data_IF_219807841196
#
_entry.id   IF_219807841196
#
_cell.length_a   1.000
_cell.length_b   1.000
_cell.length_c   1.000
_cell.angle_alpha   90.00
_cell.angle_beta   90.00
_cell.angle_gamma   90.00
#
_symmetry.space_group_name_H-M   'P 1'
#
loop_
_entity.id
_entity.type
_entity.pdbx_description
1 polymer ?
#
# COMPACT_ATOMS: atom_id res chain seq x y z
N UNK A 1 -7.12 -17.72 -20.84
CA UNK A 1 -6.11 -16.98 -19.45
C UNK A 1 -7.10 -16.03 -19.24
N UNK A 2 -7.55 -15.87 -18.12
CA UNK A 2 -8.11 -14.90 -17.40
C UNK A 2 -7.34 -13.45 -17.83
N UNK A 3 -8.51 -12.69 -17.76
CA UNK A 3 -8.14 -11.14 -18.06
C UNK A 3 -7.44 -10.56 -16.77
N UNK A 4 -6.78 -9.75 -16.20
CA UNK A 4 -6.73 -9.14 -14.93
C UNK A 4 -6.90 -8.09 -15.20
N UNK A 5 -6.74 -7.50 -15.96
CA UNK A 5 -7.09 -5.78 -16.39
C UNK A 5 -8.80 -5.78 -16.23
N UNK A 6 -9.23 -7.03 -16.75
CA UNK A 6 -11.08 -6.72 -17.07
C UNK A 6 -11.48 -7.16 -15.78
N UNK A 7 -11.06 -7.97 -14.90
CA UNK A 7 -11.21 -7.96 -13.06
C UNK A 7 -11.02 -7.41 -12.19
N UNK A 8 -9.67 -6.18 -12.69
CA UNK A 8 -9.80 -5.12 -11.77
C UNK A 8 -10.62 -3.94 -12.34
N UNK A 9 -10.79 -3.71 -13.43
CA UNK A 9 -12.11 -2.38 -13.99
C UNK A 9 -13.49 -3.04 -13.29
N UNK A 10 -13.41 -4.39 -13.38
CA UNK A 10 -15.07 -4.81 -12.62
C UNK A 10 -15.12 -4.50 -11.43
N UNK A 11 -14.27 -4.81 -10.82
CA UNK A 11 -13.87 -4.77 -9.21
C UNK A 11 -13.77 -2.76 -8.91
N UNK A 12 -13.12 -1.91 -9.81
CA UNK A 12 -13.17 -0.63 -9.40
C UNK A 12 -14.60 -0.47 -9.73
N UNK A 13 -15.55 -0.92 -10.81
CA UNK A 13 -16.65 -0.28 -10.82
C UNK A 13 -17.70 -0.64 -9.61
N UNK A 14 -17.65 -1.61 -9.03
CA UNK A 14 -18.28 -2.46 -8.04
C UNK A 14 -17.80 -1.84 -6.62
N UNK A 15 -16.74 -1.04 -6.96
CA UNK A 15 -16.05 -0.19 -5.41
C UNK A 15 -16.72 0.67 -5.96
N UNK A 16 -17.01 1.55 -6.66
CA UNK A 16 -17.13 3.25 -7.41
C UNK A 16 -18.37 3.61 -6.06
N UNK A 17 -18.06 4.77 -5.33
CA UNK A 17 -18.80 5.74 -4.79
C UNK A 17 -18.57 4.85 -3.08
N UNK A 18 -17.67 3.99 -3.09
CA UNK A 18 -16.89 3.24 -1.76
C UNK A 18 -16.11 4.22 -1.59
N UNK A 19 -15.56 3.27 0.33
CA UNK A 19 -14.66 4.39 0.81
C UNK A 19 -13.32 3.07 0.62
N UNK A 20 -13.40 2.23 -0.42
CA UNK A 20 -13.04 1.02 -1.02
C UNK A 20 -12.61 1.15 -2.40
N UNK A 21 -10.88 0.64 -2.64
CA UNK A 21 -10.17 1.02 -3.54
C UNK A 21 -9.55 -0.16 -4.00
N UNK A 22 -9.17 -0.56 -5.41
CA UNK A 22 -8.18 -1.70 -5.36
C UNK A 22 -7.19 -1.12 -5.42
N UNK A 23 -5.84 -2.26 -5.21
CA UNK A 23 -4.36 -1.95 -5.08
C UNK A 23 -3.60 -3.01 -6.28
N UNK A 24 -3.92 -4.07 -6.09
CA UNK A 24 -3.30 -4.50 -7.25
C UNK A 24 -4.04 -5.84 -7.58
N UNK A 25 -3.68 -6.45 -8.70
CA UNK A 25 -4.19 -7.82 -9.34
C UNK A 25 -3.32 -8.26 -9.94
N UNK A 26 -3.47 -9.70 -9.41
CA UNK A 26 -2.55 -10.31 -10.44
C UNK A 26 -3.00 -11.84 -11.01
N UNK A 27 -2.39 -12.17 -11.71
CA UNK A 27 -2.70 -13.78 -12.26
C UNK A 27 -1.87 -14.63 -12.62
N UNK A 28 -1.87 -16.11 -11.92
CA UNK A 28 -1.12 -16.96 -12.94
C UNK A 28 -1.37 -17.85 -13.83
N UNK A 29 -0.28 -18.11 -14.49
CA UNK A 29 -0.67 -19.05 -15.76
C UNK A 29 -1.64 -20.26 -15.47
N UNK A 30 -1.78 -20.84 -14.27
CA UNK A 30 -2.85 -21.96 -13.87
C UNK A 30 -4.32 -20.85 -13.42
N UNK A 31 -4.67 -19.50 -14.04
CA UNK A 31 -5.90 -18.43 -13.47
C UNK A 31 -6.34 -18.29 -12.17
N UNK A 32 -4.77 -18.34 -11.64
CA UNK A 32 -5.46 -17.97 -9.87
C UNK A 32 -5.15 -16.70 -9.90
N UNK A 33 -6.01 -15.73 -9.41
CA UNK A 33 -5.93 -14.11 -9.48
C UNK A 33 -6.49 -14.14 -8.09
N UNK A 34 -5.40 -12.79 -7.81
CA UNK A 34 -5.40 -12.18 -6.08
C UNK A 34 -5.57 -10.84 -6.31
N UNK A 35 -6.46 -10.60 -5.79
CA UNK A 35 -7.31 -8.84 -5.91
C UNK A 35 -6.45 -8.37 -4.40
N UNK A 36 -5.95 -7.54 -4.70
CA UNK A 36 -6.04 -7.05 -2.99
C UNK A 36 -6.69 -5.30 -3.15
N UNK A 37 -7.50 -5.22 -2.12
CA UNK A 37 -8.10 -4.10 -1.38
C UNK A 37 -7.74 -3.55 -0.63
N UNK A 38 -7.99 -1.88 -0.41
CA UNK A 38 -7.64 -1.28 0.79
C UNK A 38 -8.92 -0.25 0.83
N UNK A 39 -8.99 0.41 2.07
CA UNK A 39 -10.17 1.46 2.14
C UNK A 39 -9.59 2.88 2.87
N UNK A 40 -10.71 4.06 2.83
CA UNK A 40 -10.17 4.81 3.64
C UNK A 40 -9.94 4.16 4.92
N UNK A 41 -10.90 4.11 5.45
CA UNK A 41 -11.35 3.05 7.03
C UNK A 41 -10.54 1.90 7.24
N UNK A 42 -11.32 0.72 6.94
CA UNK A 42 -11.27 -0.78 7.22
C UNK A 42 -11.90 -1.52 6.27
N UNK A 43 -11.52 -3.06 5.85
CA UNK A 43 -11.95 -3.87 4.64
C UNK A 43 -12.11 -4.54 5.93
N UNK A 44 -13.38 -5.06 5.54
CA UNK A 44 -13.96 -6.42 6.19
C UNK A 44 -13.50 -7.81 5.44
N UNK A 45 -13.96 -8.76 6.40
CA UNK A 45 -13.66 -10.17 5.57
C UNK A 45 -15.06 -10.26 4.54
N UNK A 46 -16.45 -9.93 5.12
CA UNK A 46 -17.75 -9.62 4.59
C UNK A 46 -17.56 -9.16 3.08
N UNK A 47 -16.59 -7.87 3.12
CA UNK A 47 -16.57 -6.98 1.78
C UNK A 47 -15.57 -7.58 1.22
N UNK A 48 -15.06 -8.39 1.40
CA UNK A 48 -13.92 -8.98 0.44
C UNK A 48 -14.64 -10.41 -0.59
N UNK A 49 -15.65 -11.10 0.61
CA UNK A 49 -16.67 -12.20 0.42
C UNK A 49 -17.47 -11.60 -1.03
N UNK A 50 -18.22 -10.34 -0.36
CA UNK A 50 -19.26 -9.81 -0.93
C UNK A 50 -18.33 -9.23 -2.45
N UNK A 51 -17.70 -8.62 -2.63
CA UNK A 51 -16.73 -8.15 -3.82
C UNK A 51 -16.25 -9.11 -4.62
N UNK A 52 -15.92 -10.49 -3.98
CA UNK A 52 -15.54 -11.92 -4.53
C UNK A 52 -17.00 -12.46 -5.75
N UNK A 53 -18.16 -12.48 -4.97
CA UNK A 53 -19.25 -12.83 -5.86
C UNK A 53 -19.88 -12.15 -6.85
N UNK A 54 -19.43 -10.59 -6.24
CA UNK A 54 -19.79 -9.67 -7.45
C UNK A 54 -19.26 -10.04 -9.27
N UNK A 55 -17.92 -9.67 -8.47
CA UNK A 55 -17.01 -10.44 -9.84
C UNK A 55 -17.27 -11.64 -10.50
N UNK A 56 -17.31 -12.92 -9.41
CA UNK A 56 -18.18 -13.95 -10.17
C UNK A 56 -18.97 -14.05 -11.13
N UNK A 57 -19.71 -13.05 -10.91
CA UNK A 57 -21.08 -13.04 -11.66
C UNK A 57 -20.71 -12.33 -12.53
N UNK A 58 -19.98 -11.67 -13.47
CA UNK A 58 -20.12 -11.08 -14.54
C UNK A 58 -19.04 -12.06 -15.77
N UNK A 59 -18.46 -13.84 -14.92
CA UNK A 59 -18.00 -14.51 -15.78
C UNK A 59 -19.06 -15.77 -15.63
N UNK A 60 -19.09 -16.69 -17.01
CA UNK A 60 -19.33 -18.21 -16.78
C UNK A 60 -17.87 -18.87 -16.54
N UNK A 61 -18.08 -19.90 -15.35
CA UNK A 61 -17.27 -20.63 -14.95
C UNK A 61 -17.18 -21.70 -15.95
N UNK A 62 -17.99 -22.17 -16.84
CA UNK A 62 -18.04 -22.84 -17.87
C UNK A 62 -17.47 -22.63 -18.99
N UNK A 63 -17.20 -21.46 -19.02
CA UNK A 63 -16.11 -21.11 -20.22
C UNK A 63 -15.11 -20.61 -20.01
N UNK A 64 -14.60 -20.20 -18.09
CA UNK A 64 -13.45 -19.75 -18.20
C UNK A 64 -13.48 -19.77 -16.85
N UNK A 65 -12.85 -20.59 -16.42
CA UNK A 65 -12.85 -21.13 -15.00
C UNK A 65 -11.33 -20.54 -14.36
N UNK A 66 -11.75 -19.86 -13.32
CA UNK A 66 -10.39 -19.11 -12.41
C UNK A 66 -10.59 -19.65 -11.56
N UNK A 67 -9.49 -19.31 -9.93
CA UNK A 67 -9.82 -18.98 -8.66
C UNK A 67 -9.70 -17.64 -8.85
N UNK A 68 -10.28 -17.00 -7.93
CA UNK A 68 -10.56 -15.16 -7.17
C UNK A 68 -10.42 -15.46 -5.64
N UNK A 69 -8.90 -14.71 -5.49
CA UNK A 69 -8.78 -14.66 -3.88
C UNK A 69 -8.98 -13.16 -3.74
N UNK A 70 -10.24 -12.78 -3.01
CA UNK A 70 -9.98 -10.84 -2.63
C UNK A 70 -9.42 -10.95 -1.20
N UNK A 71 -8.33 -9.99 -1.00
CA UNK A 71 -7.91 -9.92 0.68
C UNK A 71 -7.71 -8.33 0.63
N UNK A 72 -7.82 -7.77 2.05
CA UNK A 72 -6.93 -7.18 2.38
C UNK A 72 -5.60 -6.42 2.42
N UNK A 73 -4.96 -5.35 1.62
CA UNK A 73 -4.01 -5.03 1.73
C UNK A 73 -3.56 -4.30 3.26
N UNK A 74 -2.66 -5.46 4.28
CA UNK A 74 -2.60 -5.26 5.34
C UNK A 74 -1.42 -4.47 5.57
N UNK A 75 -1.36 -4.25 7.12
CA UNK A 75 -0.04 -3.70 7.63
C UNK A 75 0.87 -4.35 7.35
N UNK A 76 2.47 -4.07 6.82
CA UNK A 76 3.41 -4.54 6.67
C UNK A 76 3.77 -5.17 5.06
N UNK A 77 2.49 -4.62 4.00
CA UNK A 77 2.26 -4.61 3.06
C UNK A 77 2.96 -3.37 1.95
N UNK A 78 3.49 -3.29 0.99
CA UNK A 78 3.77 -2.63 0.44
C UNK A 78 3.10 -1.37 0.19
N UNK A 79 2.58 -0.30 0.34
CA UNK A 79 2.41 1.31 -0.40
C UNK A 79 2.18 0.79 -1.75
N UNK A 80 0.97 0.86 -2.30
CA UNK A 80 1.11 1.25 -3.89
C UNK A 80 0.50 2.32 -4.61
N UNK A 81 -0.69 2.94 -4.02
CA UNK A 81 -1.09 3.95 -4.49
C UNK A 81 -1.22 5.32 -3.30
N UNK A 82 -1.37 6.52 -4.18
CA UNK A 82 -0.99 7.60 -3.18
C UNK A 82 -2.34 7.52 -2.23
N UNK A 83 -3.51 6.91 -2.37
CA UNK A 83 -4.41 6.79 -1.30
C UNK A 83 -4.06 6.10 -0.16
N UNK A 84 -3.80 5.02 -0.32
CA UNK A 84 -2.63 4.37 0.93
C UNK A 84 -2.04 5.19 1.39
N UNK A 85 -0.93 5.92 0.69
CA UNK A 85 -0.08 7.30 1.74
C UNK A 85 -0.72 8.12 2.71
N UNK A 86 -1.62 8.66 1.58
CA UNK A 86 -2.67 9.75 2.15
C UNK A 86 -3.33 9.13 3.57
N UNK A 87 -4.26 8.10 3.72
CA UNK A 87 -4.54 7.29 4.32
C UNK A 87 -3.71 7.12 5.61
N UNK A 88 -2.25 6.58 5.82
CA UNK A 88 -1.27 6.88 6.76
C UNK A 88 -0.42 7.99 7.42
N UNK A 89 -1.06 9.20 6.76
CA UNK A 89 -0.11 10.59 7.05
C UNK A 89 -0.50 10.36 8.77
N UNK A 90 0.52 10.53 9.30
CA UNK A 90 0.97 10.68 10.95
C UNK A 90 1.83 9.12 11.27
N UNK A 91 1.72 8.30 10.65
CA UNK A 91 1.94 6.76 11.18
C UNK A 91 3.37 6.88 11.20
N UNK A 92 3.98 5.41 11.77
CA UNK A 92 5.46 5.18 11.17
C UNK A 92 5.53 4.44 10.11
N UNK A 93 6.64 4.36 9.01
CA UNK A 93 6.82 3.71 8.08
C UNK A 93 7.73 3.40 7.84
N UNK A 94 8.34 2.27 6.82
CA UNK A 94 9.72 1.97 6.81
C UNK A 94 10.02 2.19 5.30
N UNK A 95 10.90 3.11 4.82
CA UNK A 95 11.09 3.57 3.59
C UNK A 95 12.57 2.89 3.02
N UNK A 96 12.06 1.73 1.80
CA UNK A 96 13.58 1.39 1.50
C UNK A 96 13.56 2.04 0.14
N UNK A 97 15.22 2.68 -0.29
CA UNK A 97 15.24 3.71 -1.13
C UNK A 97 16.09 2.88 -2.37
N UNK A 98 16.04 3.67 -3.34
CA UNK A 98 16.84 2.46 -4.51
C UNK A 98 18.12 2.24 -4.41
N UNK A 99 18.74 3.31 -3.35
CA UNK A 99 20.11 2.93 -3.28
C UNK A 99 20.45 2.29 -2.05
N UNK A 100 19.46 1.27 -1.66
CA UNK A 100 19.49 0.67 -0.48
C UNK A 100 19.55 1.00 1.06
N UNK A 101 19.38 2.27 1.35
CA UNK A 101 18.90 2.99 2.59
C UNK A 101 17.84 2.03 3.16
N UNK A 102 17.60 1.90 3.88
CA UNK A 102 16.30 1.64 4.67
C UNK A 102 16.33 2.92 5.95
N UNK A 103 15.22 3.62 5.67
CA UNK A 103 14.68 4.50 6.85
C UNK A 103 13.17 4.34 7.64
N UNK A 104 13.66 4.47 8.87
CA UNK A 104 12.32 4.32 9.79
C UNK A 104 11.71 5.51 10.08
N UNK A 105 11.07 6.06 9.77
CA UNK A 105 10.54 7.82 9.92
C UNK A 105 8.99 7.76 10.02
N UNK A 106 8.54 8.84 10.60
CA UNK A 106 7.21 8.76 10.16
C UNK A 106 6.57 9.72 8.47
N UNK A 107 5.20 9.52 8.61
CA UNK A 107 5.04 10.08 7.32
C UNK A 107 4.11 11.15 7.58
N UNK A 108 4.55 12.66 7.75
CA UNK A 108 3.89 13.59 7.75
C UNK A 108 3.42 14.60 6.33
N UNK A 109 3.56 13.89 5.27
CA UNK A 109 2.85 14.39 3.76
C UNK A 109 3.14 13.42 2.65
N UNK A 110 1.71 13.36 1.46
CA UNK A 110 2.33 12.62 0.39
C UNK A 110 1.36 13.14 -0.51
N UNK A 111 2.56 13.28 -2.03
CA UNK A 111 2.11 14.06 -2.95
C UNK A 111 2.08 13.20 -4.15
N UNK A 112 1.96 13.55 -5.52
CA UNK A 112 1.97 12.90 -7.10
C UNK A 112 3.38 12.73 -7.28
N UNK A 113 4.02 13.83 -6.41
CA UNK A 113 5.63 13.57 -6.69
C UNK A 113 6.15 12.60 -5.83
N UNK A 114 5.85 12.61 -4.59
CA UNK A 114 6.75 11.75 -3.42
C UNK A 114 6.14 11.93 -1.70
N UNK A 115 7.10 11.93 -1.09
CA UNK A 115 7.01 11.92 0.39
C UNK A 115 7.59 12.54 1.05
N UNK A 116 7.12 13.22 2.52
CA UNK A 116 7.83 13.72 3.20
C UNK A 116 7.95 13.15 4.57
N UNK A 117 9.14 13.08 5.02
CA UNK A 117 9.05 12.04 6.24
C UNK A 117 9.86 12.39 7.19
N UNK A 118 9.35 12.46 8.82
CA UNK A 118 10.39 12.77 9.53
C UNK A 118 11.01 11.53 10.59
N UNK A 119 11.70 11.64 10.87
CA UNK A 119 12.73 11.08 12.08
C UNK A 119 13.68 11.67 13.09
N UNK A 120 14.15 11.34 13.84
CA UNK A 120 15.23 11.90 15.30
C UNK A 120 16.89 11.21 14.84
N UNK A 121 18.01 11.58 14.43
CA UNK A 121 19.39 11.73 14.30
C UNK A 121 20.02 11.64 15.28
N UNK A 122 20.69 10.79 15.81
CA UNK A 122 21.93 11.27 16.73
C UNK A 122 22.86 12.20 16.12
N UNK A 123 23.28 13.41 16.08
CA UNK A 123 24.09 14.46 15.55
C UNK A 123 25.56 14.63 16.63
N UNK A 124 26.65 14.91 15.88
CA UNK A 124 27.41 15.14 16.86
C UNK A 124 27.45 16.71 16.70
N UNK A 125 27.31 17.74 17.75
CA UNK A 125 27.30 19.00 17.81
C UNK A 125 28.45 19.79 18.16
N UNK A 126 29.00 20.28 17.93
CA UNK A 126 30.62 20.88 17.84
C UNK A 126 30.22 21.78 19.41
N UNK A 127 31.59 21.52 20.19
CA UNK A 127 31.50 21.75 21.67
C UNK A 127 31.16 20.94 22.40
N UNK A 128 30.15 19.55 21.85
CA UNK A 128 29.90 18.86 22.98
C UNK A 128 30.19 17.15 22.93
N UNK A 129 30.37 16.58 24.00
CA UNK A 129 30.95 15.40 24.36
C UNK A 129 30.32 14.25 23.69
N UNK A 130 29.00 14.22 23.71
CA UNK A 130 27.53 13.86 23.33
C UNK A 130 26.95 14.19 22.14
N UNK A 131 26.57 13.22 21.30
CA UNK A 131 25.72 13.49 20.30
C UNK A 131 24.33 14.08 20.78
N UNK A 132 23.79 14.39 20.57
CA UNK A 132 22.18 15.57 20.10
C UNK A 132 21.58 14.76 19.34
N UNK A 133 20.10 14.79 20.24
CA UNK A 133 19.23 14.49 19.32
C UNK A 133 18.67 15.68 18.71
N UNK A 134 18.44 15.25 16.87
CA UNK A 134 17.79 16.29 15.86
C UNK A 134 16.52 15.67 15.46
N UNK A 135 15.52 16.72 14.76
CA UNK A 135 15.04 16.55 14.14
C UNK A 135 15.21 16.69 12.96
N UNK A 136 14.76 15.08 11.88
CA UNK A 136 14.99 15.52 10.51
C UNK A 136 13.87 15.46 9.90
N UNK A 137 13.73 16.43 8.91
CA UNK A 137 12.74 16.00 8.05
C UNK A 137 13.37 16.07 6.26
N UNK A 138 12.76 14.85 5.53
CA UNK A 138 13.20 14.79 3.99
C UNK A 138 12.18 14.43 3.50
N UNK A 139 12.31 14.86 2.33
CA UNK A 139 11.42 14.76 1.26
C UNK A 139 12.03 13.62 -0.18
N UNK A 140 11.31 12.75 -0.35
CA UNK A 140 12.28 12.00 -1.72
C UNK A 140 10.89 12.21 -2.65
N UNK A 141 11.29 11.50 -4.14
CA UNK A 141 10.19 11.72 -4.84
C UNK A 141 10.42 10.32 -5.07
N UNK A 142 9.00 10.09 -5.46
CA UNK A 142 8.68 8.18 -6.16
C UNK A 142 9.92 7.34 -6.67
N UNK A 143 10.25 8.15 -7.74
CA UNK A 143 11.50 7.63 -8.35
C UNK A 143 13.00 7.14 -7.13
N UNK A 144 13.12 7.53 -6.08
CA UNK A 144 14.01 7.56 -5.69
C UNK A 144 13.57 5.91 -4.47
N UNK A 145 12.41 5.57 -4.25
CA UNK A 145 11.55 4.77 -3.11
C UNK A 145 11.33 3.59 -4.00
N UNK A 146 11.73 2.11 -3.78
CA UNK A 146 11.83 1.23 -3.89
C UNK A 146 10.24 0.89 -3.44
N UNK A 147 10.08 0.95 -2.06
CA UNK A 147 8.92 0.36 -1.51
C UNK A 147 8.79 1.36 -0.39
N UNK A 148 7.55 1.05 0.32
CA UNK A 148 7.16 2.18 1.63
C UNK A 148 6.19 0.95 1.68
N UNK A 149 6.31 0.78 3.51
CA UNK A 149 5.47 -0.21 4.14
C UNK A 149 5.26 0.58 5.85
N UNK A 150 3.74 0.79 5.91
CA UNK A 150 3.58 0.54 7.38
C UNK A 150 4.49 -0.21 8.87
N UNK A 151 4.86 0.73 9.64
CA UNK A 151 4.82 -0.74 10.28
C UNK A 151 4.60 -0.63 11.91
N UNK A 152 4.12 -1.10 12.36
CA UNK A 152 4.03 -1.24 14.09
C UNK A 152 5.48 -0.76 15.05
N UNK A 153 5.36 0.23 15.54
CA UNK A 153 6.16 0.88 16.48
C UNK A 153 5.89 0.11 18.40
N UNK A 154 6.02 -1.86 18.13
CA UNK A 154 5.78 -1.99 19.91
C UNK A 154 6.53 -1.88 20.90
N UNK A 155 6.90 -0.52 20.89
CA UNK A 155 7.66 -0.18 22.35
C UNK A 155 6.75 -0.40 23.63
#
# INVERSE_FOLDING_TARGET
MIDCAKIKEIADRELAGTDMFTVSCTCTPSNEVELLIDSDTSVTIEACADLSRAIEAHFDRDVEDFSLTVASAGIGSELRTLRQYRKIIGSPVEVLLTNGTKILAHLDAADENGITVSYKERQSVEGRKRKVEVDVVRTYPFSEIKYTKEYLDFK
#
